data_IF_833571151086
#
_entry.id   IF_833571151086
#
_cell.length_a   1.000
_cell.length_b   1.000
_cell.length_c   1.000
_cell.angle_alpha   90.00
_cell.angle_beta   90.00
_cell.angle_gamma   90.00
#
_symmetry.space_group_name_H-M   'P 1'
#
loop_
_entity.id
_entity.type
_entity.pdbx_description
1 polymer ?
#
# COMPACT_ATOMS: atom_id res chain seq x y z
N UNK A 1 13.39 -18.86 122.90
CA UNK A 1 14.09 -17.21 123.45
C UNK A 1 15.14 -17.11 122.95
N UNK A 2 15.34 -16.45 122.09
CA UNK A 2 16.50 -16.08 121.09
C UNK A 2 17.73 -15.69 121.09
N UNK A 3 18.67 -15.59 120.54
CA UNK A 3 19.89 -14.99 120.01
C UNK A 3 20.68 -15.53 118.86
N UNK A 4 21.78 -15.28 118.03
CA UNK A 4 21.92 -13.48 117.25
C UNK A 4 22.68 -13.96 116.54
N UNK A 5 22.63 -13.18 115.48
CA UNK A 5 23.68 -13.60 114.13
C UNK A 5 25.22 -13.68 114.49
N UNK A 6 25.71 -14.01 113.44
CA UNK A 6 27.37 -14.27 113.09
C UNK A 6 27.25 -14.31 111.69
N UNK A 7 27.51 -12.92 111.44
CA UNK A 7 27.89 -12.34 109.76
C UNK A 7 28.93 -13.06 109.20
N UNK A 8 29.01 -13.69 108.07
CA UNK A 8 30.29 -14.46 107.29
C UNK A 8 30.23 -13.52 106.26
N UNK A 9 30.82 -12.37 106.23
CA UNK A 9 30.97 -11.77 104.99
C UNK A 9 31.49 -12.61 103.76
N UNK A 10 30.34 -13.07 102.58
CA UNK A 10 31.07 -13.96 101.40
C UNK A 10 31.60 -12.77 100.61
N UNK A 11 33.13 -12.80 99.45
CA UNK A 11 33.55 -12.10 98.90
C UNK A 11 32.75 -11.93 97.92
N UNK A 12 32.48 -10.35 97.30
CA UNK A 12 31.84 -9.92 96.01
C UNK A 12 31.99 -10.90 94.63
N UNK A 13 30.83 -11.27 94.07
CA UNK A 13 31.00 -11.55 93.06
C UNK A 13 32.08 -10.87 91.93
N UNK A 14 32.73 -11.78 91.20
CA UNK A 14 33.82 -11.21 90.22
C UNK A 14 33.48 -10.05 89.19
N UNK A 15 33.82 -9.09 88.65
CA UNK A 15 33.26 -7.72 87.82
C UNK A 15 32.75 -8.50 86.21
N UNK A 16 34.17 -9.90 86.37
CA UNK A 16 33.75 -10.38 84.56
C UNK A 16 32.99 -11.60 84.62
N UNK A 17 31.63 -11.38 85.16
CA UNK A 17 30.94 -12.64 84.87
C UNK A 17 29.85 -11.88 83.73
N UNK A 18 30.15 -12.01 82.54
CA UNK A 18 29.44 -11.26 81.77
C UNK A 18 27.75 -11.63 81.53
N UNK A 19 26.71 -11.12 81.98
CA UNK A 19 25.36 -10.54 81.84
C UNK A 19 25.00 -11.44 80.58
N UNK A 20 24.91 -12.34 80.75
CA UNK A 20 23.91 -13.11 79.07
C UNK A 20 22.62 -12.59 79.20
N UNK A 21 22.96 -11.51 79.50
CA UNK A 21 21.91 -10.61 78.49
C UNK A 21 21.95 -10.70 77.16
N UNK A 22 20.90 -11.83 76.77
CA UNK A 22 20.35 -11.83 74.63
C UNK A 22 19.96 -10.42 74.82
N UNK A 23 21.24 -9.62 73.94
CA UNK A 23 20.43 -7.94 73.81
C UNK A 23 19.61 -8.79 72.83
N UNK A 24 18.13 -8.42 72.88
CA UNK A 24 17.06 -8.81 71.81
C UNK A 24 17.51 -8.56 70.71
N UNK A 25 17.79 -9.43 69.66
CA UNK A 25 17.89 -9.56 68.58
C UNK A 25 17.37 -8.57 68.05
N UNK A 26 17.06 -7.78 67.05
CA UNK A 26 16.55 -7.05 66.39
C UNK A 26 15.47 -7.82 65.66
N UNK A 27 14.34 -8.39 66.07
CA UNK A 27 12.79 -9.09 65.97
C UNK A 27 11.94 -8.18 64.95
N UNK A 28 12.71 -7.05 64.24
CA UNK A 28 12.09 -6.74 62.67
C UNK A 28 13.02 -7.24 61.53
N UNK A 29 12.52 -6.73 60.21
CA UNK A 29 13.51 -6.98 59.56
C UNK A 29 14.35 -5.75 59.00
N UNK A 30 15.85 -5.93 59.03
CA UNK A 30 16.93 -5.15 58.48
C UNK A 30 16.86 -3.80 57.80
N UNK A 31 15.70 -4.06 57.07
CA UNK A 31 14.97 -3.10 56.28
C UNK A 31 13.87 -2.36 56.45
N UNK A 32 13.17 -1.18 56.68
CA UNK A 32 12.45 -0.58 57.16
C UNK A 32 12.02 0.18 56.05
N UNK A 33 10.50 0.00 55.46
CA UNK A 33 9.92 1.13 54.34
C UNK A 33 9.70 2.37 54.69
N UNK A 34 10.28 2.95 54.07
CA UNK A 34 10.65 4.70 54.22
C UNK A 34 9.37 5.32 52.81
N UNK A 35 8.12 5.57 53.20
CA UNK A 35 7.56 6.11 52.19
C UNK A 35 7.92 7.21 51.87
N UNK A 36 8.44 7.72 50.82
CA UNK A 36 8.02 9.20 50.23
C UNK A 36 6.99 10.04 50.02
N UNK A 37 6.17 10.91 50.82
CA UNK A 37 5.20 11.60 50.39
C UNK A 37 5.33 13.00 49.66
N UNK A 38 4.85 12.50 48.08
CA UNK A 38 5.03 13.42 46.99
C UNK A 38 4.19 14.47 46.82
N UNK A 39 3.44 15.16 48.05
CA UNK A 39 2.15 16.24 48.33
C UNK A 39 3.11 17.17 47.98
N UNK A 40 1.76 18.37 48.12
CA UNK A 40 2.59 20.08 47.86
C UNK A 40 3.23 20.30 49.37
N UNK A 41 4.50 20.35 48.99
CA UNK A 41 5.33 21.26 50.37
C UNK A 41 5.88 20.13 51.20
N UNK A 42 5.63 18.65 50.78
CA UNK A 42 6.24 17.46 51.67
C UNK A 42 7.53 17.10 50.61
N UNK A 43 8.10 15.47 50.44
CA UNK A 43 9.02 15.68 49.57
C UNK A 43 9.27 15.96 48.44
N UNK A 44 10.73 15.93 48.05
CA UNK A 44 11.27 16.01 46.43
C UNK A 44 10.47 15.17 45.83
N UNK A 45 9.78 15.90 44.49
CA UNK A 45 9.27 15.37 43.50
C UNK A 45 10.02 14.80 43.31
N UNK A 46 9.42 12.87 42.55
CA UNK A 46 9.76 12.32 41.87
C UNK A 46 10.09 13.10 39.90
N UNK A 47 11.57 12.65 39.56
CA UNK A 47 11.53 13.46 37.71
C UNK A 47 10.20 12.86 37.00
N UNK A 48 9.06 13.76 36.55
CA UNK A 48 8.57 13.56 35.75
C UNK A 48 8.65 13.74 34.14
N UNK A 49 7.65 13.12 33.20
CA UNK A 49 7.37 13.79 32.10
C UNK A 49 7.43 15.12 31.59
N UNK A 50 8.36 15.95 32.13
CA UNK A 50 8.17 17.58 31.76
C UNK A 50 8.20 17.86 29.93
N UNK A 51 8.29 17.15 28.79
CA UNK A 51 8.41 17.16 27.22
C UNK A 51 7.28 18.26 27.01
N UNK A 52 6.05 18.23 27.81
CA UNK A 52 5.06 19.65 27.36
C UNK A 52 5.65 20.94 28.11
N UNK A 53 5.96 20.84 28.83
CA UNK A 53 6.73 22.26 29.61
C UNK A 53 8.55 22.67 29.68
N UNK A 54 9.01 21.50 28.79
CA UNK A 54 9.93 21.88 28.10
C UNK A 54 10.32 22.89 27.34
N UNK A 55 10.69 24.23 27.12
CA UNK A 55 10.80 25.19 26.55
C UNK A 55 11.85 25.10 25.23
N UNK A 56 10.91 24.68 24.12
CA UNK A 56 11.51 24.15 23.08
C UNK A 56 12.06 25.05 22.25
N UNK A 57 13.26 24.23 21.01
CA UNK A 57 13.76 25.50 20.53
C UNK A 57 13.29 25.92 19.38
N UNK A 58 13.29 27.52 19.32
CA UNK A 58 12.74 28.28 18.06
C UNK A 58 11.83 27.64 17.24
N UNK A 59 12.70 26.72 16.41
CA UNK A 59 12.21 26.33 15.39
C UNK A 59 11.48 24.69 15.23
N UNK A 60 11.00 24.37 16.59
CA UNK A 60 10.01 22.90 16.62
C UNK A 60 9.06 23.62 17.22
N UNK A 61 8.82 25.01 17.89
CA UNK A 61 7.74 26.04 18.06
C UNK A 61 7.06 26.28 17.11
N UNK A 62 8.12 27.04 15.82
CA UNK A 62 7.49 27.50 14.89
C UNK A 62 7.07 26.43 13.92
N UNK A 63 7.50 25.25 13.42
CA UNK A 63 6.81 23.70 13.05
C UNK A 63 5.75 23.43 13.48
N UNK A 64 5.42 23.56 14.51
CA UNK A 64 4.23 22.76 15.46
C UNK A 64 3.48 23.97 15.35
N UNK A 65 3.47 25.53 15.56
CA UNK A 65 2.56 26.56 15.07
C UNK A 65 2.54 26.45 14.29
N UNK A 66 2.57 26.17 13.04
CA UNK A 66 1.97 26.11 11.38
C UNK A 66 1.71 25.16 11.50
N UNK A 67 1.61 23.74 12.05
CA UNK A 67 0.53 22.94 11.51
C UNK A 67 -0.66 23.16 12.69
N UNK A 68 -0.90 23.70 13.55
CA UNK A 68 -1.61 24.10 14.14
C UNK A 68 -2.79 25.07 13.18
N UNK A 69 -1.65 25.85 13.01
CA UNK A 69 -3.02 27.60 11.73
C UNK A 69 -3.11 26.93 11.24
N UNK A 70 -2.78 25.98 10.21
CA UNK A 70 -3.20 24.84 8.90
C UNK A 70 -4.42 24.42 9.71
N UNK A 71 -4.53 23.75 10.48
CA UNK A 71 -5.67 23.43 10.87
C UNK A 71 -6.84 24.33 11.44
N UNK A 72 -6.52 25.60 11.70
CA UNK A 72 -7.05 26.43 12.34
C UNK A 72 -7.82 27.30 11.21
N UNK A 73 -7.05 27.83 10.75
CA UNK A 73 -7.45 28.65 9.18
C UNK A 73 -8.01 27.49 8.34
N UNK A 74 -9.08 28.27 7.75
CA UNK A 74 -9.90 27.80 6.28
C UNK A 74 -8.96 27.66 5.40
N UNK A 75 -8.80 26.70 5.36
CA UNK A 75 -7.79 26.53 4.04
C UNK A 75 -8.09 26.11 2.59
N UNK A 76 -7.94 27.10 1.36
CA UNK A 76 -8.39 27.30 0.28
C UNK A 76 -8.85 25.52 -0.29
N UNK A 77 -10.06 25.34 -1.55
CA UNK A 77 -9.38 23.94 -1.56
C UNK A 77 -8.72 23.39 -3.13
N UNK A 78 -7.72 24.94 -3.39
CA UNK A 78 -6.92 24.46 -4.37
C UNK A 78 -5.01 23.84 -3.40
N UNK A 79 -5.55 23.95 -2.22
CA UNK A 79 -4.38 23.40 -1.20
C UNK A 79 -4.92 22.42 -0.70
N UNK A 80 -6.17 22.53 0.17
CA UNK A 80 -6.70 20.65 0.81
C UNK A 80 -7.02 19.85 -0.11
N UNK A 81 -6.81 19.74 -0.97
CA UNK A 81 -6.37 18.56 -2.17
C UNK A 81 -5.44 17.70 -2.13
N UNK A 82 -4.78 18.63 -1.49
CA UNK A 82 -3.54 18.07 -1.11
C UNK A 82 -3.06 17.26 0.44
N UNK A 83 -4.66 17.23 1.08
CA UNK A 83 -4.58 16.80 2.40
C UNK A 83 -5.56 15.29 2.43
N UNK A 84 -6.05 15.19 1.12
CA UNK A 84 -6.41 13.72 0.85
C UNK A 84 -5.48 13.18 -0.35
N UNK A 85 -5.03 12.11 0.50
CA UNK A 85 -3.66 11.12 0.15
C UNK A 85 -4.31 10.14 -0.08
N UNK A 86 -3.97 9.21 -1.48
CA UNK A 86 -3.62 7.84 -1.65
C UNK A 86 -3.75 6.78 -0.54
N UNK A 87 -4.57 5.81 -0.57
CA UNK A 87 -4.85 5.13 0.78
C UNK A 87 -3.22 4.09 0.51
N UNK A 88 -2.72 3.86 1.95
CA UNK A 88 -1.53 3.02 1.96
C UNK A 88 -1.33 1.91 1.32
N UNK A 89 -2.38 1.13 0.59
CA UNK A 89 -2.65 -0.34 0.03
C UNK A 89 -2.34 0.18 -1.00
N UNK A 90 -2.96 1.03 -1.74
CA UNK A 90 -3.12 1.10 -2.93
C UNK A 90 -1.66 2.07 -3.24
N UNK A 91 -0.97 2.97 -2.11
CA UNK A 91 -0.07 3.09 -2.79
C UNK A 91 1.18 1.87 -2.69
N UNK A 92 1.71 1.13 -2.04
CA UNK A 92 1.93 0.26 -1.30
C UNK A 92 1.93 -1.18 -3.55
N UNK A 93 0.64 -1.17 -3.90
CA UNK A 93 0.78 -1.55 -5.36
C UNK A 93 1.03 -0.38 -6.12
N UNK A 94 1.01 0.53 -5.92
CA UNK A 94 1.72 1.33 -7.47
C UNK A 94 3.20 1.30 -7.03
N UNK A 95 3.74 1.52 -6.07
CA UNK A 95 5.12 1.91 -6.18
C UNK A 95 5.58 -0.26 -6.09
N UNK A 96 5.12 -1.00 -6.24
CA UNK A 96 5.81 -2.28 -6.74
C UNK A 96 5.53 -2.53 -8.69
N UNK A 97 4.51 -2.34 -8.90
CA UNK A 97 4.20 -1.52 -10.23
C UNK A 97 5.80 -0.30 -10.72
N UNK A 98 5.96 0.81 -10.24
CA UNK A 98 6.49 1.65 -10.07
C UNK A 98 8.20 1.18 -10.26
N UNK A 99 8.41 0.64 -9.31
CA UNK A 99 9.51 -0.58 -9.29
C UNK A 99 10.40 -1.27 -10.68
N UNK A 100 9.35 -1.84 -11.46
CA UNK A 100 9.48 -2.64 -12.80
C UNK A 100 10.03 -1.25 -13.71
N UNK A 101 9.40 -0.07 -13.78
CA UNK A 101 10.37 1.13 -14.58
C UNK A 101 10.98 2.28 -14.10
N UNK A 102 11.81 1.67 -13.20
CA UNK A 102 13.31 2.46 -12.21
C UNK A 102 14.44 2.90 -13.54
N UNK A 103 14.10 4.06 -13.59
CA UNK A 103 14.99 4.75 -14.32
C UNK A 103 16.86 4.24 -13.33
N UNK A 104 17.78 4.14 -15.15
CA UNK A 104 19.10 3.48 -14.62
C UNK A 104 19.73 4.23 -13.29
N UNK A 105 20.43 2.98 -12.73
CA UNK A 105 21.49 4.41 -11.86
C UNK A 105 22.69 4.98 -13.22
N UNK A 106 23.24 5.53 -11.74
CA UNK A 106 24.87 6.21 -12.79
C UNK A 106 25.96 5.36 -12.90
N UNK A 107 25.78 3.96 -12.03
CA UNK A 107 26.82 2.86 -12.44
C UNK A 107 26.18 2.17 -13.42
N UNK A 108 25.34 1.58 -13.52
CA UNK A 108 24.69 0.77 -14.30
C UNK A 108 24.62 1.82 -15.98
N UNK A 109 24.08 2.83 -15.98
CA UNK A 109 24.34 3.96 -17.41
C UNK A 109 26.01 3.46 -18.14
N UNK A 110 26.56 3.56 -16.70
CA UNK A 110 27.89 3.51 -17.55
C UNK A 110 28.44 2.11 -18.11
N UNK A 111 27.79 1.24 -17.27
CA UNK A 111 28.14 -0.12 -17.71
C UNK A 111 27.47 -0.45 -19.10
N UNK A 112 25.96 0.19 -19.43
CA UNK A 112 25.63 0.08 -21.03
C UNK A 112 26.61 0.82 -21.39
N UNK A 113 26.79 2.17 -21.47
CA UNK A 113 27.62 2.66 -22.25
C UNK A 113 28.78 2.35 -22.92
N UNK A 114 29.81 1.32 -22.03
CA UNK A 114 31.07 0.49 -21.99
C UNK A 114 30.30 -0.43 -23.00
N UNK A 115 29.39 -1.19 -22.79
CA UNK A 115 28.83 -2.26 -23.25
C UNK A 115 28.65 -2.22 -24.36
N UNK A 116 27.59 -0.72 -24.61
CA UNK A 116 27.24 -0.19 -26.28
C UNK A 116 28.92 0.07 -27.16
N UNK A 117 29.74 0.44 -26.21
CA UNK A 117 30.93 0.96 -27.16
C UNK A 117 31.60 -0.31 -27.53
N UNK A 118 31.85 -1.52 -26.77
CA UNK A 118 32.32 -2.73 -27.49
C UNK A 118 31.68 -3.03 -28.32
N UNK A 119 30.38 -2.99 -28.44
CA UNK A 119 30.08 -3.96 -29.32
C UNK A 119 30.06 -3.20 -30.80
N UNK A 120 29.84 -1.64 -31.02
CA UNK A 120 29.80 -0.88 -31.96
C UNK A 120 31.03 -1.55 -32.38
N UNK A 121 32.86 -1.08 -32.01
CA UNK A 121 33.37 -1.48 -31.61
C UNK A 121 33.95 -2.59 -32.91
N UNK A 122 33.16 -3.70 -32.25
CA UNK A 122 32.88 -4.93 -32.87
C UNK A 122 32.11 -5.09 -34.16
N UNK A 123 31.84 -3.27 -34.35
CA UNK A 123 31.07 -3.81 -35.92
C UNK A 123 29.82 -4.61 -36.27
N UNK A 124 29.50 -4.93 -34.58
CA UNK A 124 27.42 -4.90 -34.53
C UNK A 124 26.88 -3.66 -34.33
N UNK A 125 25.24 -3.63 -35.09
CA UNK A 125 24.43 -2.83 -35.15
C UNK A 125 23.40 -2.90 -33.71
N UNK A 126 24.00 -2.05 -32.93
CA UNK A 126 23.27 -0.89 -31.70
C UNK A 126 21.70 -1.07 -31.88
N UNK A 127 21.08 -2.51 -32.52
CA UNK A 127 19.13 -2.70 -32.56
C UNK A 127 18.48 -2.89 -30.82
N UNK A 128 18.90 -1.85 -30.17
CA UNK A 128 18.02 -2.24 -28.57
C UNK A 128 16.89 -1.74 -28.68
N UNK A 129 15.67 -2.01 -28.27
CA UNK A 129 14.10 -1.86 -28.19
C UNK A 129 14.70 -0.60 -26.48
N UNK A 130 14.15 0.11 -27.16
CA UNK A 130 14.35 1.83 -26.29
C UNK A 130 13.19 1.10 -24.99
N UNK A 131 14.11 1.36 -23.77
CA UNK A 131 13.90 0.77 -22.24
C UNK A 131 12.67 1.48 -22.25
N UNK A 132 11.49 1.33 -21.69
CA UNK A 132 10.50 2.45 -20.61
C UNK A 132 10.96 2.74 -19.16
N UNK A 133 11.11 3.72 -18.94
CA UNK A 133 11.35 4.57 -17.75
C UNK A 133 10.21 6.01 -17.38
N UNK A 134 10.15 5.64 -16.14
CA UNK A 134 9.51 6.84 -15.84
C UNK A 134 10.35 7.98 -15.90
N UNK A 135 9.03 9.24 -15.90
CA UNK A 135 9.63 10.18 -16.34
C UNK A 135 9.53 10.97 -14.91
N UNK A 136 10.85 12.00 -14.96
CA UNK A 136 10.89 12.32 -13.44
C UNK A 136 11.79 14.19 -13.76
N UNK A 137 11.09 14.80 -13.22
CA UNK A 137 11.16 16.16 -12.92
C UNK A 137 10.51 17.31 -13.37
N UNK A 138 10.06 18.01 -12.91
CA UNK A 138 8.62 19.32 -13.19
C UNK A 138 8.47 19.78 -14.15
N UNK A 139 9.35 20.70 -14.55
CA UNK A 139 9.56 20.67 -16.46
C UNK A 139 9.29 19.72 -17.26
N UNK A 140 9.76 18.58 -17.09
CA UNK A 140 9.53 17.45 -17.82
C UNK A 140 8.00 17.11 -17.74
N UNK A 141 7.59 16.63 -16.99
CA UNK A 141 6.71 15.85 -16.67
C UNK A 141 5.29 17.34 -17.19
N UNK A 142 5.19 18.15 -16.99
CA UNK A 142 4.80 19.50 -17.49
C UNK A 142 4.07 19.13 -19.18
N UNK A 143 5.74 18.82 -19.93
CA UNK A 143 5.54 18.91 -20.84
C UNK A 143 4.77 17.74 -21.83
N UNK A 144 4.75 16.19 -20.79
CA UNK A 144 4.18 15.17 -21.06
C UNK A 144 2.63 15.65 -20.73
N UNK A 145 2.15 15.81 -19.90
CA UNK A 145 0.94 16.48 -19.59
C UNK A 145 0.60 17.05 -20.57
N UNK A 146 1.17 18.21 -20.99
CA UNK A 146 0.72 19.60 -22.36
C UNK A 146 0.64 18.26 -23.62
N UNK A 147 1.36 17.67 -23.54
CA UNK A 147 1.42 16.85 -24.80
C UNK A 147 0.40 15.37 -24.66
N UNK A 148 -0.33 15.67 -23.64
CA UNK A 148 -1.08 14.07 -23.51
C UNK A 148 -0.26 12.73 -23.64
N UNK A 149 1.16 13.02 -23.23
CA UNK A 149 1.44 11.31 -23.42
C UNK A 149 1.73 11.06 -22.02
N UNK A 150 1.49 11.44 -21.04
CA UNK A 150 1.62 11.19 -19.71
C UNK A 150 0.28 10.26 -19.79
N UNK A 151 0.40 8.91 -19.14
CA UNK A 151 -0.65 7.91 -18.82
C UNK A 151 -1.34 7.93 -17.33
N UNK A 152 -0.43 8.37 -17.03
CA UNK A 152 -0.32 8.58 -15.00
C UNK A 152 0.71 9.03 -14.31
N UNK A 153 -0.10 10.29 -13.90
CA UNK A 153 0.81 11.31 -13.15
C UNK A 153 0.73 10.77 -11.33
N UNK A 154 1.58 10.68 -10.52
CA UNK A 154 1.77 10.96 -9.52
C UNK A 154 2.52 12.16 -8.97
N UNK A 155 1.93 12.83 -7.56
CA UNK A 155 2.19 14.24 -7.25
C UNK A 155 2.39 13.93 -5.71
N UNK A 156 3.67 14.37 -5.38
CA UNK A 156 4.21 14.89 -4.26
C UNK A 156 3.15 16.41 -3.13
N UNK A 157 2.98 16.03 -2.02
CA UNK A 157 1.73 16.45 -1.39
C UNK A 157 2.43 18.33 -1.08
N UNK A 158 3.69 18.56 -1.25
CA UNK A 158 4.29 19.16 -0.65
C UNK A 158 4.63 21.01 -1.41
N UNK A 159 4.30 20.98 -2.93
CA UNK A 159 4.98 21.47 -3.85
C UNK A 159 4.22 22.17 -4.81
N UNK A 160 2.89 21.64 -5.13
CA UNK A 160 2.78 21.45 -7.10
C UNK A 160 1.40 22.03 -6.91
N UNK A 161 0.83 23.50 -6.47
CA UNK A 161 -0.57 23.70 -6.44
C UNK A 161 -1.07 23.62 -7.96
N UNK A 162 -0.71 23.90 -8.88
CA UNK A 162 -1.33 23.95 -10.18
C UNK A 162 -0.90 22.73 -11.27
N UNK A 163 -0.68 21.74 -10.92
CA UNK A 163 -0.44 20.48 -11.26
C UNK A 163 -1.23 19.92 -11.65
N UNK A 164 -1.94 19.57 -10.08
CA UNK A 164 -3.37 18.49 -10.78
C UNK A 164 -4.72 19.57 -11.38
N UNK A 165 -4.52 20.38 -11.21
CA UNK A 165 -5.22 21.32 -12.23
C UNK A 165 -5.31 21.47 -13.56
N UNK A 166 -3.55 20.89 -14.07
CA UNK A 166 -3.36 20.53 -15.21
C UNK A 166 -3.62 19.75 -15.71
N UNK A 167 -3.41 18.68 -15.18
CA UNK A 167 -3.58 17.31 -15.23
C UNK A 167 -5.47 16.75 -15.57
N UNK A 168 -5.86 17.46 -14.52
CA UNK A 168 -7.49 17.57 -14.66
C UNK A 168 -8.03 17.90 -16.28
N UNK A 169 -7.41 19.79 -16.42
CA UNK A 169 -7.91 20.19 -17.78
C UNK A 169 -7.85 19.31 -18.92
N UNK A 170 -6.20 18.47 -18.87
CA UNK A 170 -5.72 17.69 -19.73
C UNK A 170 -6.51 16.42 -20.20
N UNK A 171 -7.09 15.75 -19.23
CA UNK A 171 -7.69 14.75 -19.13
C UNK A 171 -6.80 13.17 -18.50
N UNK A 172 -5.66 13.34 -18.00
CA UNK A 172 -4.91 12.86 -17.50
C UNK A 172 -4.98 12.29 -15.50
N UNK A 173 -5.32 10.86 -15.37
CA UNK A 173 -5.30 10.85 -14.23
C UNK A 173 -3.94 10.89 -13.44
N UNK A 174 -4.52 10.98 -12.21
CA UNK A 174 -3.32 11.43 -11.55
C UNK A 174 -3.59 11.02 -9.46
N UNK A 175 -2.55 11.15 -9.04
CA UNK A 175 -2.29 10.28 -7.82
C UNK A 175 -2.02 11.21 -6.75
N UNK A 176 -2.16 12.08 -5.50
CA UNK A 176 -1.23 12.37 -4.60
C UNK A 176 -0.75 11.32 -3.37
N UNK A 177 0.31 11.37 -3.23
CA UNK A 177 1.12 10.69 -2.31
C UNK A 177 1.86 11.70 -1.19
N UNK A 178 1.97 11.29 -0.17
CA UNK A 178 2.49 11.97 1.42
C UNK A 178 3.50 12.46 1.02
N UNK A 179 4.75 11.21 0.38
CA UNK A 179 6.32 10.97 0.41
C UNK A 179 7.02 11.87 -0.86
N UNK A 180 7.31 12.79 -0.68
CA UNK A 180 8.22 13.36 -1.96
C UNK A 180 9.71 12.22 -1.58
N UNK A 181 9.94 12.03 -0.55
CA UNK A 181 11.40 10.99 -0.59
C UNK A 181 10.99 9.51 -1.38
N UNK A 182 10.04 9.57 -1.04
CA UNK A 182 9.56 7.67 -1.04
C UNK A 182 9.70 7.67 -2.60
N UNK A 183 9.44 8.90 -3.70
CA UNK A 183 8.80 8.57 -4.77
C UNK A 183 10.89 9.27 -5.08
N UNK A 184 11.27 9.97 -4.72
CA UNK A 184 12.75 10.67 -4.85
C UNK A 184 13.17 8.81 -5.00
N UNK A 185 13.01 8.23 -4.23
CA UNK A 185 14.13 7.39 -3.79
C UNK A 185 14.14 6.14 -5.48
N UNK A 186 13.15 5.81 -5.95
CA UNK A 186 12.50 5.48 -6.93
C UNK A 186 13.46 5.65 -8.01
N UNK A 187 13.80 7.05 -8.00
CA UNK A 187 14.40 7.68 -9.54
C UNK A 187 15.72 7.84 -8.99
N UNK A 188 16.69 7.30 -7.76
CA UNK A 188 17.65 7.30 -7.50
C UNK A 188 18.19 8.93 -6.92
N UNK A 189 16.74 9.76 -6.60
CA UNK A 189 17.26 11.07 -5.98
C UNK A 189 16.74 10.84 -4.77
N UNK A 190 17.56 11.99 -3.72
CA UNK A 190 17.52 12.42 -2.08
C UNK A 190 15.60 12.85 -2.31
N UNK A 191 15.01 13.36 -3.31
CA UNK A 191 13.48 14.02 -3.57
C UNK A 191 13.18 13.95 -4.90
N UNK A 192 11.73 14.23 -4.98
CA UNK A 192 11.50 14.19 -6.55
C UNK A 192 9.98 14.76 -6.23
N UNK A 193 9.43 16.04 -6.96
CA UNK A 193 8.13 16.59 -6.46
C UNK A 193 7.13 15.56 -7.28
N UNK A 194 7.22 15.15 -8.74
CA UNK A 194 6.39 14.24 -9.47
C UNK A 194 6.95 13.34 -10.40
N UNK A 195 6.19 12.41 -10.60
CA UNK A 195 6.62 11.36 -11.61
C UNK A 195 5.38 10.94 -12.46
N UNK A 196 6.06 10.53 -14.05
CA UNK A 196 5.10 10.42 -15.11
C UNK A 196 4.93 9.32 -15.60
N UNK A 197 4.09 8.11 -16.01
CA UNK A 197 4.01 6.83 -16.76
C UNK A 197 3.93 7.77 -17.82
N UNK A 198 3.96 7.28 -19.10
CA UNK A 198 4.19 7.39 -20.62
C UNK A 198 3.65 6.41 -21.50
N UNK A 199 3.70 5.21 -20.95
CA UNK A 199 3.52 4.01 -21.76
C UNK A 199 3.70 2.61 -20.45
N UNK A 200 3.36 1.77 -20.70
CA UNK A 200 3.00 0.59 -19.90
C UNK A 200 3.26 -0.66 -21.35
N UNK A 201 3.75 -1.50 -20.30
CA UNK A 201 4.07 -2.75 -21.41
C UNK A 201 2.62 -3.76 -21.31
N UNK A 202 2.26 -4.07 -22.50
CA UNK A 202 0.63 -4.61 -22.33
C UNK A 202 0.56 -5.69 -21.12
N UNK A 203 1.17 -6.24 -20.59
CA UNK A 203 0.97 -7.40 -19.25
C UNK A 203 0.89 -6.36 -17.77
N UNK A 204 1.41 -5.21 -17.91
CA UNK A 204 0.71 -4.38 -17.15
C UNK A 204 -0.63 -3.43 -16.94
N UNK A 205 -0.71 -3.17 -18.18
CA UNK A 205 -2.47 -3.03 -18.59
C UNK A 205 -3.14 -3.84 -18.22
N UNK A 206 -3.59 -5.26 -17.88
CA UNK A 206 -3.50 -6.10 -17.33
C UNK A 206 -3.69 -6.09 -15.75
N UNK A 207 -2.48 -5.67 -15.28
CA UNK A 207 -2.57 -5.71 -13.73
C UNK A 207 -3.41 -4.57 -13.17
N UNK A 208 -2.76 -3.42 -13.69
CA UNK A 208 -3.59 -1.63 -13.55
C UNK A 208 -5.12 -2.24 -13.32
N UNK A 209 -5.47 -2.79 -14.63
CA UNK A 209 -6.81 -3.34 -14.70
C UNK A 209 -7.63 -4.31 -13.72
N UNK A 210 -6.98 -5.24 -13.56
CA UNK A 210 -6.69 -6.38 -12.45
C UNK A 210 -7.24 -5.68 -11.26
N UNK A 211 -6.49 -4.73 -10.82
CA UNK A 211 -6.66 -3.45 -9.34
C UNK A 211 -7.93 -2.98 -9.27
N UNK A 212 -8.77 -3.04 -10.61
CA UNK A 212 -9.83 -2.49 -10.83
C UNK A 212 -11.19 -3.42 -10.34
N UNK A 213 -11.30 -4.94 -10.40
CA UNK A 213 -11.92 -5.71 -10.52
C UNK A 213 -11.89 -6.66 -9.14
N UNK A 214 -12.69 -6.61 -8.58
CA UNK A 214 -13.29 -7.42 -7.33
C UNK A 214 -12.95 -8.66 -7.41
N UNK A 215 -12.87 -9.89 -6.03
CA UNK A 215 -13.09 -10.94 -6.51
C UNK A 215 -14.46 -11.64 -7.37
N UNK A 216 -14.71 -12.86 -7.91
CA UNK A 216 -16.16 -13.41 -8.19
C UNK A 216 -17.12 -13.93 -6.55
N UNK A 217 -18.17 -13.58 -7.20
CA UNK A 217 -18.89 -14.24 -6.33
C UNK A 217 -19.04 -15.62 -5.94
N UNK A 218 -18.97 -15.96 -4.72
CA UNK A 218 -18.56 -17.28 -4.07
C UNK A 218 -19.75 -18.11 -4.47
N UNK A 219 -20.79 -17.59 -4.85
CA UNK A 219 -22.08 -18.72 -4.72
C UNK A 219 -22.14 -18.51 -6.58
N UNK A 220 -22.31 -19.79 -7.59
CA UNK A 220 -22.35 -19.45 -8.76
C UNK A 220 -24.35 -19.31 -8.98
N UNK A 221 -24.71 -18.73 -10.09
CA UNK A 221 -25.78 -18.60 -10.85
C UNK A 221 -26.55 -19.69 -10.69
N UNK A 222 -27.87 -20.02 -9.95
CA UNK A 222 -28.62 -21.14 -9.92
C UNK A 222 -28.61 -22.22 -11.55
N UNK A 223 -28.51 -23.40 -11.73
CA UNK A 223 -28.22 -24.33 -11.81
C UNK A 223 -27.27 -24.05 -13.24
N UNK A 224 -26.05 -23.21 -12.79
CA UNK A 224 -24.61 -23.47 -13.11
C UNK A 224 -23.83 -24.11 -12.08
N UNK A 225 -22.68 -24.67 -12.17
CA UNK A 225 -21.52 -24.48 -11.56
C UNK A 225 -20.20 -24.02 -12.05
N UNK A 226 -18.94 -23.89 -11.41
CA UNK A 226 -18.12 -23.05 -11.94
C UNK A 226 -16.76 -24.29 -12.47
N UNK A 227 -16.38 -24.04 -13.80
CA UNK A 227 -15.59 -24.84 -14.29
C UNK A 227 -13.83 -24.85 -13.50
N UNK A 228 -13.76 -25.84 -12.73
CA UNK A 228 -12.51 -25.81 -12.06
C UNK A 228 -11.07 -25.82 -12.88
N UNK A 229 -11.14 -26.29 -14.15
CA UNK A 229 -10.63 -26.43 -15.03
C UNK A 229 -10.59 -25.14 -15.62
N UNK A 230 -9.61 -24.34 -16.79
CA UNK A 230 -9.55 -23.86 -17.99
C UNK A 230 -9.80 -24.78 -19.32
N UNK A 231 -10.92 -24.33 -19.98
CA UNK A 231 -11.23 -25.47 -20.88
C UNK A 231 -9.52 -25.09 -21.86
N UNK A 232 -9.13 -26.01 -22.59
CA UNK A 232 -8.09 -25.50 -23.46
C UNK A 232 -8.69 -24.86 -24.57
N UNK A 233 -7.21 -23.70 -24.84
CA UNK A 233 -7.98 -22.55 -25.38
C UNK A 233 -6.64 -22.17 -26.00
N UNK A 234 -6.32 -23.62 -26.97
CA UNK A 234 -4.51 -23.54 -27.77
C UNK A 234 -4.83 -23.24 -28.95
N UNK A 235 -6.12 -23.97 -29.71
CA UNK A 235 -5.93 -23.96 -30.84
C UNK A 235 -7.41 -23.45 -31.37
N UNK A 236 -7.65 -23.16 -32.77
CA UNK A 236 -9.01 -22.19 -32.77
C UNK A 236 -9.94 -22.99 -32.74
N UNK A 237 -9.68 -24.19 -33.22
CA UNK A 237 -11.15 -25.70 -33.16
C UNK A 237 -11.32 -25.58 -31.48
N UNK A 238 -10.41 -25.17 -30.72
CA UNK A 238 -11.16 -25.34 -29.06
C UNK A 238 -11.49 -24.16 -28.94
N UNK A 239 -11.26 -22.63 -29.56
CA UNK A 239 -11.48 -21.45 -29.49
C UNK A 239 -12.84 -21.59 -29.77
N UNK A 240 -13.62 -22.26 -31.01
CA UNK A 240 -14.78 -22.57 -31.77
C UNK A 240 -15.68 -23.26 -30.76
N UNK A 241 -15.02 -24.10 -29.59
CA UNK A 241 -15.79 -25.25 -29.23
C UNK A 241 -16.51 -24.49 -27.73
N UNK A 242 -15.87 -22.83 -27.52
CA UNK A 242 -16.40 -21.78 -26.49
C UNK A 242 -17.57 -21.10 -26.97
N UNK A 243 -17.93 -20.89 -28.06
CA UNK A 243 -18.89 -20.49 -29.08
C UNK A 243 -20.31 -21.41 -28.28
N UNK A 244 -21.38 -20.53 -28.23
CA UNK A 244 -22.68 -20.89 -27.41
C UNK A 244 -22.97 -20.93 -25.91
N UNK A 245 -21.55 -21.51 -25.11
CA UNK A 245 -21.59 -21.72 -23.96
C UNK A 245 -21.81 -20.30 -23.09
N UNK A 246 -22.12 -20.53 -21.61
CA UNK A 246 -22.52 -19.13 -20.81
C UNK A 246 -21.27 -19.15 -20.10
N UNK A 247 -20.94 -17.37 -19.85
CA UNK A 247 -19.78 -17.34 -19.09
C UNK A 247 -20.13 -16.52 -18.31
N UNK A 248 -19.52 -16.34 -16.96
CA UNK A 248 -19.62 -15.52 -15.99
C UNK A 248 -18.49 -14.35 -16.28
N UNK A 249 -18.50 -13.06 -16.39
CA UNK A 249 -17.78 -12.37 -17.02
C UNK A 249 -17.90 -10.96 -15.92
N UNK A 250 -16.63 -10.09 -15.74
CA UNK A 250 -16.31 -9.05 -14.97
C UNK A 250 -16.53 -7.79 -15.77
N UNK A 251 -17.57 -6.51 -15.21
CA UNK A 251 -17.65 -5.41 -16.09
C UNK A 251 -17.62 -4.43 -14.87
N UNK A 252 -17.01 -3.12 -15.75
CA UNK A 252 -16.81 -1.79 -15.14
C UNK A 252 -18.17 -1.14 -15.13
N UNK A 253 -19.27 -0.91 -14.28
CA UNK A 253 -20.26 -0.37 -15.08
C UNK A 253 -20.60 0.95 -13.48
N UNK A 254 -20.70 1.97 -14.55
CA UNK A 254 -20.74 3.30 -13.54
C UNK A 254 -19.78 3.70 -11.97
N UNK A 255 -18.71 3.19 -12.56
CA UNK A 255 -17.93 2.95 -11.36
C UNK A 255 -17.79 1.58 -10.28
N UNK A 256 -18.60 0.28 -10.50
CA UNK A 256 -18.50 -0.35 -10.11
C UNK A 256 -18.26 -1.64 -10.40
N UNK A 257 -17.63 -2.60 -10.32
CA UNK A 257 -17.25 -3.61 -10.62
C UNK A 257 -18.58 -4.62 -10.12
N UNK A 258 -19.18 -5.08 -11.71
CA UNK A 258 -20.10 -6.06 -11.17
C UNK A 258 -19.88 -7.50 -12.36
N UNK A 259 -20.17 -8.79 -11.68
CA UNK A 259 -19.75 -9.69 -12.56
C UNK A 259 -20.99 -10.01 -12.92
N UNK A 260 -21.53 -10.36 -14.60
CA UNK A 260 -22.48 -10.49 -15.35
C UNK A 260 -22.28 -12.25 -16.26
N UNK A 261 -23.82 -12.79 -16.06
CA UNK A 261 -23.53 -13.58 -17.01
C UNK A 261 -24.00 -13.53 -18.44
N UNK A 262 -23.16 -14.02 -19.08
CA UNK A 262 -22.87 -14.22 -21.06
C UNK A 262 -22.82 -15.39 -21.98
N UNK A 263 -23.42 -15.16 -22.73
CA UNK A 263 -23.41 -16.13 -23.71
C UNK A 263 -22.48 -15.89 -24.86
N UNK A 264 -21.40 -16.70 -24.86
CA UNK A 264 -20.65 -16.37 -26.31
C UNK A 264 -21.06 -16.79 -27.37
N UNK A 265 -21.13 -15.65 -28.55
CA UNK A 265 -21.85 -16.23 -30.07
C UNK A 265 -20.54 -16.48 -31.12
N UNK A 266 -19.68 -15.76 -31.07
CA UNK A 266 -18.71 -15.60 -31.82
C UNK A 266 -17.20 -15.90 -31.94
N UNK A 267 -16.28 -16.37 -32.58
CA UNK A 267 -14.96 -16.28 -32.59
C UNK A 267 -14.59 -15.73 -33.61
N UNK A 268 -13.83 -14.58 -33.12
CA UNK A 268 -13.05 -13.87 -34.55
C UNK A 268 -13.90 -12.15 -34.28
N UNK A 269 -12.99 -11.66 -34.04
CA UNK A 269 -13.63 -10.14 -33.57
C UNK A 269 -13.89 -9.51 -35.01
N UNK A 270 -14.55 -9.27 -35.92
CA UNK A 270 -14.96 -8.44 -37.15
C UNK A 270 -14.15 -7.11 -37.03
N UNK A 271 -14.38 -6.30 -38.35
CA UNK A 271 -13.47 -5.10 -38.23
C UNK A 271 -14.03 -3.72 -37.54
N UNK A 272 -15.51 -3.98 -37.41
CA UNK A 272 -16.40 -3.26 -36.05
C UNK A 272 -16.06 -2.99 -34.45
N UNK A 273 -15.65 -4.16 -34.05
CA UNK A 273 -15.92 -4.65 -33.19
C UNK A 273 -13.92 -4.71 -32.58
N UNK A 274 -13.13 -4.29 -33.07
CA UNK A 274 -11.36 -4.67 -33.56
C UNK A 274 -11.01 -3.82 -31.91
N UNK A 275 -11.17 -4.56 -30.80
CA UNK A 275 -10.25 -3.99 -29.95
C UNK A 275 -8.76 -5.08 -30.07
N UNK A 276 -7.37 -4.60 -29.24
CA UNK A 276 -6.23 -4.87 -29.62
C UNK A 276 -6.11 -6.08 -28.83
N UNK A 277 -7.36 -6.44 -28.03
CA UNK A 277 -6.49 -7.90 -27.37
C UNK A 277 -8.58 -8.94 -27.36
N UNK A 278 -8.97 -8.24 -27.96
CA UNK A 278 -10.63 -9.07 -27.50
C UNK A 278 -10.55 -10.38 -29.15
N UNK A 279 -10.93 -11.49 -28.24
CA UNK A 279 -10.88 -12.88 -29.06
C UNK A 279 -11.68 -13.09 -29.51
N UNK A 280 -12.93 -13.27 -28.36
CA UNK A 280 -14.77 -13.41 -28.74
C UNK A 280 -15.50 -12.50 -28.90
N UNK A 281 -16.89 -12.41 -29.31
CA UNK A 281 -18.17 -11.77 -29.35
C UNK A 281 -18.79 -12.41 -27.74
N UNK A 282 -19.24 -11.75 -27.13
CA UNK A 282 -20.36 -11.99 -25.71
C UNK A 282 -21.68 -11.28 -25.79
N UNK A 283 -22.59 -12.07 -25.72
CA UNK A 283 -23.94 -11.57 -25.83
C UNK A 283 -24.16 -11.50 -24.01
N UNK A 284 -24.96 -10.37 -23.63
CA UNK A 284 -25.63 -9.85 -22.29
C UNK A 284 -26.92 -9.63 -22.85
N UNK A 285 -28.03 -10.44 -22.41
CA UNK A 285 -29.31 -10.61 -22.50
C UNK A 285 -29.26 -9.44 -21.03
N UNK A 286 -30.70 -8.48 -21.20
CA UNK A 286 -30.77 -8.05 -20.07
C UNK A 286 -31.90 -8.95 -19.02
N UNK A 287 -32.35 -9.57 -19.23
CA UNK A 287 -33.37 -10.90 -18.08
C UNK A 287 -31.98 -11.14 -16.91
N UNK A 288 -30.80 -11.84 -17.70
CA UNK A 288 -29.64 -12.28 -16.99
C UNK A 288 -28.78 -11.26 -16.50
N UNK A 289 -28.47 -10.70 -17.11
CA UNK A 289 -27.65 -9.33 -16.63
C UNK A 289 -28.36 -7.99 -15.31
N UNK A 290 -29.67 -7.87 -15.30
CA UNK A 290 -30.67 -7.41 -14.37
C UNK A 290 -30.29 -5.90 -15.16
N UNK A 291 -30.20 -5.54 -15.92
CA UNK A 291 -29.27 -3.60 -15.63
C UNK A 291 -29.38 -3.45 -17.67
N UNK A 292 -30.11 -2.58 -17.76
CA UNK A 292 -30.52 -2.23 -19.20
C UNK A 292 -28.83 -1.57 -19.85
N UNK A 293 -27.84 -1.34 -18.70
CA UNK A 293 -27.03 -0.12 -19.53
C UNK A 293 -25.61 -1.62 -20.53
N UNK A 294 -25.88 -2.98 -20.11
CA UNK A 294 -24.87 -3.93 -20.26
C UNK A 294 -25.81 -4.57 -21.82
N UNK A 295 -27.16 -4.52 -22.52
CA UNK A 295 -28.02 -5.50 -23.09
C UNK A 295 -27.22 -5.26 -24.20
N UNK A 296 -26.68 -6.13 -24.90
CA UNK A 296 -25.91 -6.02 -26.12
C UNK A 296 -25.22 -7.07 -26.56
N UNK A 297 -24.09 -7.20 -27.53
CA UNK A 297 -22.86 -7.77 -28.21
C UNK A 297 -21.62 -6.97 -27.33
N UNK A 298 -20.84 -7.57 -26.77
CA UNK A 298 -19.68 -7.07 -26.49
C UNK A 298 -18.59 -8.10 -26.36
N UNK A 299 -16.85 -7.23 -27.27
CA UNK A 299 -15.99 -7.86 -27.99
C UNK A 299 -15.10 -8.58 -26.20
N UNK A 300 -15.15 -9.17 -26.02
CA UNK A 300 -14.45 -9.32 -24.75
C UNK A 300 -12.81 -10.57 -25.10
N UNK A 301 -11.85 -10.54 -24.80
CA UNK A 301 -10.55 -11.14 -24.30
C UNK A 301 -11.25 -12.49 -23.46
N UNK A 302 -11.67 -13.76 -24.06
CA UNK A 302 -11.80 -14.76 -23.51
C UNK A 302 -10.14 -15.94 -23.50
N UNK A 303 -9.09 -15.90 -22.79
CA UNK A 303 -7.85 -16.43 -23.01
C UNK A 303 -7.73 -17.75 -21.37
N UNK A 304 -6.39 -18.66 -21.34
CA UNK A 304 -6.34 -19.14 -20.28
C UNK A 304 -5.50 -17.94 -19.23
N UNK A 305 -4.97 -17.09 -19.68
CA UNK A 305 -4.19 -16.18 -18.73
C UNK A 305 -5.22 -15.25 -17.73
N UNK A 306 -6.54 -15.48 -18.71
CA UNK A 306 -7.37 -14.25 -17.57
C UNK A 306 -8.78 -15.26 -16.76
N UNK A 307 -8.33 -16.81 -16.69
CA UNK A 307 -9.29 -17.29 -16.14
C UNK A 307 -9.20 -17.61 -14.91
N UNK A 308 -10.37 -17.81 -13.93
CA UNK A 308 -10.12 -18.14 -12.62
C UNK A 308 -11.45 -16.24 -11.96
N UNK A 309 -11.67 -17.08 -10.27
CA UNK A 309 -12.00 -16.34 -9.50
C UNK A 309 -11.98 -15.01 -9.01
N UNK A 310 -10.22 -14.61 -9.04
CA UNK A 310 -9.69 -13.19 -9.09
C UNK A 310 -9.53 -12.94 -10.35
N UNK A 311 -10.03 -13.27 -11.81
CA UNK A 311 -9.33 -12.53 -13.18
C UNK A 311 -10.75 -12.28 -13.63
N UNK A 312 -10.96 -12.71 -14.83
CA UNK A 312 -12.17 -11.74 -15.75
C UNK A 312 -13.41 -12.52 -16.13
N UNK A 313 -12.63 -13.67 -16.45
CA UNK A 313 -13.92 -14.58 -16.61
C UNK A 313 -13.93 -16.27 -16.06
N UNK A 314 -15.09 -16.71 -15.84
CA UNK A 314 -15.37 -18.53 -15.56
C UNK A 314 -16.28 -18.33 -16.12
N UNK A 315 -16.28 -19.81 -16.51
CA UNK A 315 -16.98 -20.69 -17.75
C UNK A 315 -17.96 -21.40 -16.51
N UNK A 316 -19.47 -21.03 -17.15
CA UNK A 316 -20.58 -21.62 -16.14
C UNK A 316 -20.58 -23.49 -16.91
N UNK A 317 -21.08 -24.27 -16.18
CA UNK A 317 -20.95 -25.34 -16.22
C UNK A 317 -22.46 -25.88 -15.62
N UNK A 318 -23.56 -26.46 -16.85
CA UNK A 318 -24.74 -26.96 -16.44
C UNK A 318 -24.81 -28.00 -15.08
N UNK A 319 -25.01 -27.96 -14.08
CA UNK A 319 -24.84 -28.33 -12.49
C UNK A 319 -25.66 -29.95 -13.21
N UNK A 320 -25.26 -30.90 -13.00
CA UNK A 320 -25.32 -32.46 -13.28
C UNK A 320 -26.67 -32.06 -12.18
N UNK A 321 -28.04 -32.67 -12.93
CA UNK A 321 -29.22 -33.01 -12.59
C UNK A 321 -29.23 -34.36 -11.62
N UNK A 322 -29.20 -33.96 -10.12
CA UNK A 322 -29.64 -35.13 -9.52
C UNK A 322 -30.84 -35.86 -9.47
#
# INVERSE_FOLDING_TARGET
MPKAAKSKKAPPPTPYAEPKSKKPEPTGPVWEAKPKHFGIGQDILPKRNLTRYVRWPKYVRIQRQRKVLYQRLKVPPSINQFTNKLDKNVQTNLFKLLHKYRPESKAEKKERLQASAEKVEKGEADESKKPLFIKCGIHHITKLCEQKKAQLVVIAADLVIWLPAVCRKMDIPYCIIPSKARIGALVHQKNATAIALTGDEDEDDTAVRMQACGEAPAMPPKGYVYAATCPPLANDDEQRALCRRKILAAHLLDGATGWYVGTVQHFGVGSSWRQPDATHIVMYSQKETGTKHLAGRVACKLAADNYGASEWWLLLEPAPES
#
